data_IF_667090410871
#
_entry.id   IF_667090410871
#
_cell.length_a   1.000
_cell.length_b   1.000
_cell.length_c   1.000
_cell.angle_alpha   90.00
_cell.angle_beta   90.00
_cell.angle_gamma   90.00
#
_symmetry.space_group_name_H-M   'P 1'
#
loop_
_entity.id
_entity.type
_entity.pdbx_description
1 polymer ?
#
# COMPACT_ATOMS: atom_id res chain seq x y z
N UNK A 1 -5.79 -9.47 8.09
CA UNK A 1 -4.80 -8.69 7.79
C UNK A 1 -3.90 -9.56 6.85
N UNK A 2 -4.06 -8.65 5.72
CA UNK A 2 -3.08 -9.55 4.63
C UNK A 2 -1.61 -8.87 4.30
N UNK A 3 -0.81 -9.91 3.83
CA UNK A 3 0.74 -9.27 3.85
C UNK A 3 0.89 -9.20 2.45
N UNK A 4 1.48 -7.71 2.25
CA UNK A 4 2.14 -7.30 0.59
C UNK A 4 4.05 -7.54 1.09
N UNK A 5 4.61 -8.34 -0.21
CA UNK A 5 6.29 -8.49 -0.12
C UNK A 5 6.89 -7.64 -1.17
N UNK A 6 7.57 -6.95 -0.65
CA UNK A 6 8.37 -6.24 -1.27
C UNK A 6 9.19 -6.55 -2.47
N UNK A 7 9.47 -7.83 -2.91
CA UNK A 7 10.17 -8.82 -3.90
C UNK A 7 11.52 -8.20 -3.71
N UNK A 8 12.43 -7.79 -3.27
CA UNK A 8 13.29 -7.23 -2.89
C UNK A 8 13.57 -5.41 -3.60
N UNK A 9 11.72 -4.80 -3.54
CA UNK A 9 12.22 -3.71 -4.05
C UNK A 9 12.31 -2.87 -2.67
N UNK A 10 13.23 -1.49 -2.79
CA UNK A 10 13.23 -0.91 -1.27
C UNK A 10 11.91 -0.25 -0.52
N UNK A 11 10.96 0.07 -1.59
CA UNK A 11 9.57 0.07 -1.20
C UNK A 11 8.39 0.34 -2.45
N UNK A 12 7.46 0.31 -1.78
CA UNK A 12 6.47 0.17 -3.20
C UNK A 12 5.55 1.67 -2.84
N UNK A 13 5.22 2.00 -4.03
CA UNK A 13 4.30 3.57 -4.02
C UNK A 13 3.03 3.33 -3.19
N UNK A 14 2.57 4.30 -2.64
CA UNK A 14 1.12 4.43 -2.08
C UNK A 14 0.19 3.36 -2.86
N UNK A 15 -0.12 4.32 -4.18
CA UNK A 15 -1.12 4.38 -4.79
C UNK A 15 -0.74 3.21 -5.66
N UNK A 16 0.19 2.53 -5.75
CA UNK A 16 0.59 1.20 -6.61
C UNK A 16 0.01 -0.22 -5.52
N UNK A 17 0.47 -0.03 -3.84
CA UNK A 17 0.03 -0.85 -3.35
C UNK A 17 -1.44 -0.38 -3.44
N UNK A 18 -2.26 0.21 -3.08
CA UNK A 18 -3.78 0.78 -3.14
C UNK A 18 -4.11 -0.35 -4.35
N UNK A 19 -3.96 -0.52 -5.75
CA UNK A 19 -3.85 -0.92 -6.64
C UNK A 19 -4.06 -2.11 -6.69
N UNK A 20 -2.65 -2.73 -6.10
CA UNK A 20 -2.30 -4.32 -5.65
C UNK A 20 -3.26 -4.99 -4.84
N UNK A 21 -3.76 -4.35 -4.07
CA UNK A 21 -4.71 -4.78 -3.08
C UNK A 21 -6.43 -4.73 -3.32
N UNK A 22 -6.89 -4.31 -5.31
CA UNK A 22 -8.01 -4.32 -5.47
C UNK A 22 -8.93 -3.03 -4.96
N UNK A 23 -8.12 -2.03 -3.93
CA UNK A 23 -9.01 -1.27 -3.29
C UNK A 23 -9.16 -0.06 -4.15
N UNK A 24 -8.46 0.59 -5.54
CA UNK A 24 -8.86 0.79 -6.49
C UNK A 24 -8.83 0.84 -7.60
N UNK A 25 -9.48 0.77 -8.97
CA UNK A 25 -9.74 0.60 -10.32
C UNK A 25 -8.53 0.78 -11.22
N UNK A 26 -8.17 1.67 -10.97
CA UNK A 26 -6.72 2.30 -11.29
C UNK A 26 -5.85 3.19 -10.32
N UNK A 27 -4.81 3.62 -11.08
CA UNK A 27 -3.99 4.31 -10.57
C UNK A 27 -4.47 5.95 -10.34
N UNK A 28 -5.23 6.30 -10.89
CA UNK A 28 -6.12 7.54 -11.03
C UNK A 28 -6.91 7.92 -9.95
N UNK A 29 -7.57 6.66 -9.52
CA UNK A 29 -8.67 6.05 -8.56
C UNK A 29 -7.79 6.46 -7.38
N UNK A 30 -6.57 5.43 -6.84
CA UNK A 30 -5.96 5.46 -5.98
C UNK A 30 -5.37 6.57 -5.63
N UNK A 31 -4.71 7.33 -6.34
CA UNK A 31 -4.14 9.03 -5.91
C UNK A 31 -5.30 9.65 -5.61
N UNK A 32 -6.57 9.46 -5.89
CA UNK A 32 -8.09 10.40 -5.51
C UNK A 32 -8.15 9.83 -3.88
N UNK A 33 -8.08 8.36 -3.11
CA UNK A 33 -7.88 8.15 -2.40
C UNK A 33 -7.25 8.49 -1.33
N UNK A 34 -6.05 8.82 -2.09
CA UNK A 34 -5.22 9.34 -1.07
C UNK A 34 -4.91 10.70 -0.75
N UNK A 35 -5.08 11.73 -2.02
CA UNK A 35 -5.86 12.94 -1.84
C UNK A 35 -7.11 13.38 -0.71
N UNK A 36 -7.56 12.58 -0.53
CA UNK A 36 -9.25 12.78 0.05
C UNK A 36 -9.26 12.63 1.37
N UNK A 37 -7.68 11.96 1.98
CA UNK A 37 -7.30 11.37 3.35
C UNK A 37 -8.23 10.17 3.55
N UNK A 38 -8.45 9.34 2.64
CA UNK A 38 -9.28 8.22 3.22
C UNK A 38 -8.60 7.19 3.39
N UNK A 39 -6.60 7.10 3.14
CA UNK A 39 -5.85 6.15 3.34
C UNK A 39 -5.18 6.55 4.58
N UNK A 40 -5.23 5.33 5.78
CA UNK A 40 -3.98 6.02 6.75
C UNK A 40 -2.43 5.15 6.52
N UNK A 41 -1.18 5.50 6.90
CA UNK A 41 -0.54 4.45 7.35
C UNK A 41 -0.01 4.81 8.78
N UNK A 42 0.36 3.65 8.96
CA UNK A 42 1.09 3.54 10.29
C UNK A 42 -0.50 4.05 11.38
N UNK A 43 -2.02 3.92 11.22
CA UNK A 43 -3.01 4.71 12.12
C UNK A 43 -2.81 6.13 11.66
N UNK A 44 -2.26 6.96 10.98
CA UNK A 44 -1.95 8.34 10.21
C UNK A 44 -2.52 8.70 9.26
N UNK A 45 -3.27 9.52 8.97
CA UNK A 45 -4.07 9.79 7.46
C UNK A 45 -2.41 10.31 6.59
N UNK A 46 -2.52 9.95 5.34
CA UNK A 46 -1.60 10.36 4.24
C UNK A 46 -2.33 10.83 2.84
N UNK A 47 -2.08 11.84 2.80
CA UNK A 47 -2.55 12.71 1.69
C UNK A 47 -1.29 13.21 0.32
N UNK A 48 -0.13 12.11 0.51
CA UNK A 48 0.76 13.04 -0.25
C UNK A 48 0.56 11.36 -1.47
N UNK A 49 0.36 11.84 -2.49
CA UNK A 49 0.50 10.84 -3.48
C UNK A 49 1.40 9.85 -4.29
N UNK A 50 2.72 10.39 -3.86
CA UNK A 50 4.08 9.97 -3.88
C UNK A 50 4.54 9.19 -2.46
N UNK A 51 3.51 9.37 -1.47
CA UNK A 51 4.03 8.27 -0.63
C UNK A 51 5.15 7.27 -0.89
N UNK A 52 6.07 6.99 -0.50
CA UNK A 52 6.69 4.93 -0.36
C UNK A 52 6.07 4.64 0.90
N UNK A 53 5.88 3.42 0.76
CA UNK A 53 5.73 2.65 1.97
C UNK A 53 6.42 1.58 1.62
N UNK A 54 7.32 1.66 3.09
CA UNK A 54 8.63 0.47 3.31
C UNK A 54 8.45 -0.59 4.02
N UNK A 55 8.93 -1.87 4.38
CA UNK A 55 8.64 -2.91 5.37
C UNK A 55 8.15 -2.11 6.60
N UNK A 56 7.54 -2.86 6.95
CA UNK A 56 6.71 -2.98 8.30
C UNK A 56 5.50 -1.88 8.57
N UNK A 57 5.50 -1.06 7.71
CA UNK A 57 4.06 -0.11 7.52
C UNK A 57 3.08 -0.95 7.59
N UNK A 58 2.14 0.12 8.20
CA UNK A 58 0.54 -1.18 7.43
C UNK A 58 0.14 0.41 7.74
N UNK A 59 -0.94 -0.09 5.83
CA UNK A 59 -1.77 0.72 5.03
C UNK A 59 -3.10 0.57 5.56
N UNK A 60 -4.05 0.95 5.67
CA UNK A 60 -5.39 1.03 5.96
C UNK A 60 -6.77 1.75 5.19
N UNK A 61 -7.26 1.13 4.72
CA UNK A 61 -8.60 1.64 3.80
C UNK A 61 -9.96 1.22 4.18
N UNK A 62 -10.70 1.66 5.00
CA UNK A 62 -12.10 1.51 5.00
C UNK A 62 -12.50 -0.26 6.19
N UNK A 63 -11.22 0.07 7.11
CA UNK A 63 -11.29 -1.89 8.00
C UNK A 63 -10.58 -2.39 6.96
N UNK A 64 -9.97 -2.51 5.64
CA UNK A 64 -9.34 -3.06 5.25
C UNK A 64 -7.83 -3.09 5.15
N UNK A 65 -7.07 -3.82 5.94
CA UNK A 65 -5.43 -3.79 6.31
C UNK A 65 -4.86 -4.51 5.57
N UNK A 66 -3.17 -4.20 4.73
CA UNK A 66 -2.38 -4.70 4.42
C UNK A 66 -1.35 -4.30 5.30
N UNK A 67 -0.11 -5.04 5.50
CA UNK A 67 1.34 -4.80 6.05
C UNK A 67 2.47 -5.10 4.90
N UNK A 68 2.82 -4.56 5.02
CA UNK A 68 4.11 -4.71 3.80
C UNK A 68 5.22 -5.25 4.78
N UNK A 69 6.40 -6.24 3.65
CA UNK A 69 7.15 -6.95 4.61
C UNK A 69 8.38 -7.01 3.62
N UNK A 70 9.15 -7.34 4.02
CA UNK A 70 10.49 -7.71 3.30
C UNK A 70 10.30 -8.94 3.01
N UNK A 71 10.82 -9.70 1.44
CA UNK A 71 10.60 -11.47 1.19
C UNK A 71 10.24 -11.53 -0.25
N UNK A 72 10.54 -12.38 -0.59
CA UNK A 72 10.00 -13.22 -2.15
C UNK A 72 8.95 -14.06 -2.07
N UNK A 73 8.16 -13.69 -2.97
CA UNK A 73 7.24 -14.74 -3.22
C UNK A 73 7.81 -16.35 -3.20
N UNK A 74 7.22 -17.27 -2.71
CA UNK A 74 7.63 -18.80 -2.54
C UNK A 74 7.84 -19.57 -4.02
N UNK A 75 7.04 -18.98 -5.08
CA UNK A 75 6.70 -19.24 -6.25
C UNK A 75 7.74 -19.10 -6.99
N UNK A 76 8.75 -18.26 -6.70
CA UNK A 76 9.38 -17.44 -7.65
C UNK A 76 10.85 -17.70 -7.61
N UNK A 77 11.34 -18.97 -6.77
CA UNK A 77 12.34 -20.24 -6.11
C UNK A 77 11.96 -21.47 -7.03
#
# INVERSE_FOLDING_TARGET
METFLLEGHPFVALCDLIKHQGWADCGGAAKALVAEGLVEVDGQVETRKRCKIVAEQVVNFNGMKVVVKEGISPEIL
#
